data_IF_427619291523
#
_entry.id   IF_427619291523
#
_cell.length_a   1.000
_cell.length_b   1.000
_cell.length_c   1.000
_cell.angle_alpha   90.00
_cell.angle_beta   90.00
_cell.angle_gamma   90.00
#
_symmetry.space_group_name_H-M   'P 1'
#
loop_
_entity.id
_entity.type
_entity.pdbx_description
1 polymer ?
#
# COMPACT_ATOMS: atom_id res chain seq x y z
N UNK A 1 -14.85 -2.10 -5.39
CA UNK A 1 -14.19 -3.19 -4.86
C UNK A 1 -15.25 -3.93 -3.79
N UNK A 2 -15.66 -5.42 -3.83
CA UNK A 2 -16.40 -5.90 -3.14
C UNK A 2 -14.97 -6.73 -1.93
N UNK A 3 -15.69 -6.56 -0.49
CA UNK A 3 -15.07 -6.24 0.75
C UNK A 3 -14.05 -8.02 0.94
N UNK A 4 -14.76 -9.17 0.06
CA UNK A 4 -13.89 -10.36 -0.51
C UNK A 4 -12.58 -10.17 -0.93
N UNK A 5 -12.71 -9.18 -2.57
CA UNK A 5 -11.90 -8.98 -3.19
C UNK A 5 -10.86 -7.92 -3.14
N UNK A 6 -10.94 -6.98 -1.55
CA UNK A 6 -10.20 -6.68 -1.33
C UNK A 6 -9.35 -7.10 -0.33
N UNK A 7 -9.91 -8.41 0.92
CA UNK A 7 -9.00 -8.91 1.37
C UNK A 7 -8.21 -9.82 0.37
N UNK A 8 -8.54 -10.45 -0.11
CA UNK A 8 -7.82 -11.39 -1.28
C UNK A 8 -6.66 -10.64 -2.33
N UNK A 9 -6.96 -9.15 -2.00
CA UNK A 9 -5.71 -8.17 -2.80
C UNK A 9 -4.69 -7.82 -1.65
N UNK A 10 -4.99 -7.49 -0.84
CA UNK A 10 -4.25 -7.34 0.69
C UNK A 10 -3.24 -8.30 0.96
N UNK A 11 -3.74 -9.67 0.53
CA UNK A 11 -3.47 -11.14 1.09
C UNK A 11 -2.21 -10.84 0.03
N UNK A 12 -2.60 -10.91 -1.03
CA UNK A 12 -1.24 -11.26 -2.25
C UNK A 12 -0.21 -9.98 -2.30
N UNK A 13 -1.00 -8.87 -1.88
CA UNK A 13 0.33 -7.75 -1.68
C UNK A 13 1.28 -7.81 -0.35
N UNK A 14 0.54 -8.82 0.57
CA UNK A 14 1.59 -9.15 1.90
C UNK A 14 2.73 -10.42 1.24
N UNK A 15 1.71 -11.49 0.30
CA UNK A 15 2.78 -12.25 0.04
C UNK A 15 3.65 -11.72 -1.04
N UNK A 16 3.34 -10.87 -2.05
CA UNK A 16 4.68 -10.48 -2.50
C UNK A 16 5.35 -9.81 -1.91
N UNK A 17 5.23 -9.39 -0.55
CA UNK A 17 6.57 -8.86 0.18
C UNK A 17 6.95 -9.75 0.95
N UNK A 18 6.78 -10.87 1.14
CA UNK A 18 7.44 -11.77 2.13
C UNK A 18 7.90 -12.71 1.05
N UNK A 19 7.45 -12.78 -0.25
CA UNK A 19 8.45 -13.32 -1.60
C UNK A 19 9.65 -12.75 -1.99
N UNK A 20 9.52 -11.04 -1.76
CA UNK A 20 9.98 -10.75 -2.77
C UNK A 20 11.29 -9.72 -2.00
N UNK A 21 11.44 -9.94 -0.57
CA UNK A 21 11.78 -9.38 0.52
C UNK A 21 12.31 -10.13 1.92
N UNK A 22 11.39 -11.06 1.48
CA UNK A 22 12.00 -12.29 3.20
C UNK A 22 11.69 -11.38 4.38
N UNK A 23 12.88 -11.84 5.13
CA UNK A 23 12.96 -11.76 6.52
C UNK A 23 12.91 -10.07 6.52
N UNK A 24 13.81 -9.63 5.82
CA UNK A 24 14.07 -8.39 5.30
C UNK A 24 12.89 -7.09 5.70
N UNK A 25 11.73 -7.72 5.51
CA UNK A 25 10.78 -6.87 5.48
C UNK A 25 9.76 -7.08 6.54
N UNK A 26 9.19 -5.92 7.35
CA UNK A 26 8.43 -5.40 8.43
C UNK A 26 6.89 -4.59 7.77
N UNK A 27 5.91 -5.04 8.31
CA UNK A 27 5.23 -4.66 8.04
C UNK A 27 4.98 -3.59 9.18
N UNK A 28 4.89 -2.11 8.71
CA UNK A 28 5.04 -1.10 9.70
C UNK A 28 3.56 -0.79 9.74
N UNK A 29 2.68 -0.98 9.07
CA UNK A 29 1.05 -0.22 9.23
C UNK A 29 0.47 -1.40 7.79
N UNK A 30 -0.76 -1.64 8.32
CA UNK A 30 -1.65 -1.40 9.53
C UNK A 30 -1.38 -1.84 10.90
N UNK A 31 -1.17 -1.62 11.87
CA UNK A 31 -0.67 -2.01 13.37
C UNK A 31 -1.63 -3.30 13.46
N UNK A 32 -0.80 -4.20 13.98
CA UNK A 32 -1.67 -5.43 14.44
C UNK A 32 -1.90 -5.43 15.84
N UNK A 33 -2.91 -5.45 15.95
CA UNK A 33 -3.54 -5.00 18.09
C UNK A 33 -3.17 -6.65 18.29
N UNK A 34 -3.56 -7.74 18.09
CA UNK A 34 -3.71 -8.90 18.88
C UNK A 34 -3.70 -10.11 17.91
N UNK A 35 -3.38 -10.42 16.57
CA UNK A 35 -3.20 -11.54 16.09
C UNK A 35 -4.48 -11.47 15.27
N UNK A 36 -5.51 -10.83 15.29
CA UNK A 36 -6.82 -10.54 14.69
C UNK A 36 -6.57 -9.69 13.61
N UNK A 37 -7.59 -9.78 12.28
CA UNK A 37 -7.28 -9.01 11.53
C UNK A 37 -7.06 -7.73 11.00
N UNK A 38 -6.52 -7.10 9.88
CA UNK A 38 -5.93 -5.64 9.45
C UNK A 38 -7.51 -5.02 10.22
N UNK A 39 -6.84 -4.10 10.28
CA UNK A 39 -7.47 -2.79 10.72
C UNK A 39 -7.84 -2.61 9.28
N UNK A 40 -9.25 -2.50 9.39
CA UNK A 40 -9.50 -2.28 7.96
C UNK A 40 -8.83 -0.62 7.27
N UNK A 41 -8.29 -0.95 6.10
CA UNK A 41 -7.52 0.27 5.33
C UNK A 41 -8.58 1.30 5.52
N UNK A 42 -8.70 2.30 5.97
CA UNK A 42 -9.33 3.66 6.09
C UNK A 42 -9.74 4.32 5.18
N UNK A 43 -10.20 5.55 5.10
CA UNK A 43 -9.87 6.61 4.33
C UNK A 43 -9.21 7.58 4.59
N UNK A 44 -7.93 7.46 3.93
CA UNK A 44 -7.29 8.49 4.43
C UNK A 44 -6.09 7.75 4.82
N UNK A 45 -5.63 6.80 4.41
CA UNK A 45 -4.28 5.72 4.65
C UNK A 45 -3.97 4.75 3.78
N UNK A 46 -3.29 4.22 3.68
CA UNK A 46 -2.27 3.51 2.53
C UNK A 46 -2.90 1.90 2.96
N UNK A 47 -3.12 0.78 1.83
CA UNK A 47 -3.52 -0.23 2.25
C UNK A 47 -2.65 -0.69 3.38
N UNK A 48 -1.13 -1.16 2.91
CA UNK A 48 -0.16 -1.35 3.43
C UNK A 48 0.82 -0.39 3.26
N UNK A 49 1.81 -0.70 4.43
CA UNK A 49 3.19 0.28 5.00
C UNK A 49 4.38 -1.17 5.40
N UNK A 50 5.13 -1.00 4.78
CA UNK A 50 6.53 -1.68 4.83
C UNK A 50 7.67 -1.30 5.16
N UNK A 51 8.69 -1.58 6.17
CA UNK A 51 9.74 -1.46 6.01
C UNK A 51 11.00 -2.47 5.40
N UNK A 52 11.20 -2.06 4.88
CA UNK A 52 12.48 -3.04 4.05
C UNK A 52 13.91 -2.56 4.46
N UNK A 53 14.99 -3.61 5.25
CA UNK A 53 16.01 -3.12 5.13
C UNK A 53 17.12 -3.75 4.31
N UNK A 54 17.41 -3.00 3.65
CA UNK A 54 18.78 -2.69 2.81
C UNK A 54 19.53 -4.14 3.10
N UNK A 55 20.61 -4.47 2.34
CA UNK A 55 21.77 -4.99 2.55
C UNK A 55 22.48 -4.41 3.03
N UNK A 56 22.60 -2.53 2.57
CA UNK A 56 23.70 -1.60 3.13
C UNK A 56 23.05 -0.88 4.16
N UNK A 57 22.35 -1.84 4.49
CA UNK A 57 21.67 -1.42 6.33
C UNK A 57 20.62 -0.53 6.15
N UNK A 58 20.37 0.32 5.05
CA UNK A 58 19.74 1.50 5.17
C UNK A 58 18.15 0.98 5.17
N UNK A 59 17.09 2.04 5.76
CA UNK A 59 15.66 1.19 5.81
C UNK A 59 15.09 2.01 4.61
N UNK A 60 14.29 1.12 3.83
CA UNK A 60 13.37 2.08 2.56
C UNK A 60 12.26 1.73 3.35
N UNK A 61 10.88 2.12 2.80
CA UNK A 61 9.86 2.57 3.05
C UNK A 61 9.21 1.79 1.74
N UNK A 62 8.30 0.63 1.96
CA UNK A 62 7.69 0.16 0.51
C UNK A 62 6.15 0.48 0.86
N UNK A 63 5.54 1.53 0.37
CA UNK A 63 4.22 1.74 0.61
C UNK A 63 3.12 1.10 -0.75
N UNK A 64 1.57 0.50 -0.48
CA UNK A 64 1.12 -0.25 -1.19
C UNK A 64 -0.10 -0.05 -1.39
N UNK A 65 -0.50 0.26 -2.56
CA UNK A 65 -2.28 0.29 -2.68
C UNK A 65 -2.67 -1.14 -3.38
N UNK A 66 -3.87 -1.98 -2.54
CA UNK A 66 -4.11 -3.12 -3.05
C UNK A 66 -5.37 -3.28 -3.57
N UNK A 67 -5.28 -3.46 -5.21
CA UNK A 67 -6.54 -3.74 -5.54
C UNK A 67 -7.09 -5.17 -6.39
N UNK A 68 -7.90 -5.39 -6.27
CA UNK A 68 -9.05 -6.92 -6.04
C UNK A 68 -9.13 -6.46 -8.00
N UNK A 69 -9.51 -7.48 -8.89
CA UNK A 69 -10.14 -7.89 -9.81
C UNK A 69 -9.80 -6.43 -10.74
N UNK A 70 -10.64 -5.70 -11.76
CA UNK A 70 -10.14 -4.63 -12.98
C UNK A 70 -10.82 -2.80 -11.81
N UNK A 71 -10.57 -3.24 -10.34
CA UNK A 71 -10.16 -1.46 -9.64
C UNK A 71 -9.26 -1.07 -9.84
N UNK A 72 -9.96 0.02 -10.22
CA UNK A 72 -8.92 1.05 -10.55
C UNK A 72 -8.43 1.74 -9.18
N UNK A 73 -7.22 3.18 -9.98
CA UNK A 73 -6.58 3.83 -8.65
C UNK A 73 -7.69 4.55 -7.91
N UNK A 74 -7.73 4.91 -6.87
CA UNK A 74 -8.60 6.03 -6.47
C UNK A 74 -7.74 7.34 -6.69
N UNK A 75 -8.59 8.32 -6.19
CA UNK A 75 -8.05 9.96 -6.38
C UNK A 75 -8.82 11.02 -4.95
N UNK A 76 -7.90 11.55 -4.43
CA UNK A 76 -8.44 12.65 -3.58
C UNK A 76 -8.41 13.92 -3.47
N UNK A 77 -9.46 14.93 -3.43
CA UNK A 77 -9.19 15.98 -3.31
C UNK A 77 -8.09 16.67 -2.51
N UNK A 78 -7.52 17.68 -2.92
CA UNK A 78 -6.67 18.11 -1.87
C UNK A 78 -6.40 19.51 -2.48
N UNK A 79 -5.94 20.57 -1.20
CA UNK A 79 -5.51 22.12 -1.52
C UNK A 79 -5.22 22.24 -3.35
N UNK A 80 -4.49 21.26 -4.03
CA UNK A 80 -4.01 21.59 -5.51
C UNK A 80 -4.98 21.02 -6.08
N UNK A 81 -5.83 20.69 -5.74
CA UNK A 81 -6.67 20.06 -6.87
C UNK A 81 -6.97 18.22 -6.73
N UNK A 82 -7.10 17.83 -7.08
CA UNK A 82 -7.42 16.35 -7.29
C UNK A 82 -5.84 15.32 -7.61
N UNK A 83 -5.76 14.72 -6.42
CA UNK A 83 -4.29 13.75 -6.66
C UNK A 83 -4.72 12.82 -6.70
N UNK A 84 -4.17 11.36 -7.57
CA UNK A 84 -4.41 10.39 -7.95
C UNK A 84 -3.55 9.66 -6.88
N UNK A 85 -3.76 7.73 -6.82
CA UNK A 85 -3.01 7.08 -5.86
C UNK A 85 -1.59 6.60 -7.16
N UNK A 86 -0.69 6.73 -6.21
CA UNK A 86 0.50 6.67 -7.04
C UNK A 86 0.95 7.99 -7.41
N UNK A 87 0.75 8.98 -7.03
CA UNK A 87 1.09 10.64 -7.39
C UNK A 87 2.21 11.07 -6.16
N UNK A 88 2.86 12.06 -6.30
CA UNK A 88 3.66 12.65 -4.96
C UNK A 88 2.82 13.49 -4.37
N UNK A 89 1.70 14.00 -4.52
CA UNK A 89 0.53 14.89 -3.70
C UNK A 89 -0.27 13.94 -2.95
N UNK A 90 -1.05 12.75 -3.89
CA UNK A 90 -1.26 12.03 -3.16
C UNK A 90 -0.55 11.25 -1.83
N UNK A 91 0.73 10.99 -1.39
CA UNK A 91 1.62 10.27 -0.92
C UNK A 91 1.22 11.31 -0.09
N UNK A 92 1.88 12.39 -0.36
CA UNK A 92 2.17 13.67 0.87
C UNK A 92 0.69 13.85 1.32
N UNK A 93 -0.60 13.61 0.97
CA UNK A 93 -1.70 14.22 1.43
C UNK A 93 -2.25 13.02 2.25
N UNK A 94 -1.94 11.75 1.91
CA UNK A 94 -2.08 10.23 2.80
C UNK A 94 -1.13 10.55 3.89
N UNK A 95 0.20 10.14 4.22
CA UNK A 95 0.98 10.70 5.07
C UNK A 95 0.57 11.56 5.87
N UNK A 96 0.44 12.91 5.69
CA UNK A 96 -0.03 13.79 6.31
C UNK A 96 -1.01 13.53 7.38
N UNK A 97 -2.25 13.21 6.74
CA UNK A 97 -3.68 12.19 7.42
C UNK A 97 -3.19 11.20 7.90
N UNK A 98 -2.42 10.53 8.02
CA UNK A 98 -1.72 9.43 9.06
C UNK A 98 -1.15 10.08 10.16
N UNK A 99 -0.30 11.03 10.11
CA UNK A 99 0.52 11.78 10.85
C UNK A 99 -0.37 12.48 12.10
N UNK A 100 -1.44 12.79 11.07
CA UNK A 100 -2.96 13.62 12.05
C UNK A 100 -3.18 12.95 12.93
N UNK A 101 -3.63 11.52 12.64
CA UNK A 101 -4.30 10.33 13.37
C UNK A 101 -3.54 9.68 14.26
N UNK A 102 -1.84 10.57 14.84
CA UNK A 102 -1.42 9.73 15.53
C UNK A 102 -0.77 8.76 15.14
N UNK A 103 -0.48 8.06 13.99
CA UNK A 103 0.57 7.08 13.56
C UNK A 103 2.05 8.26 13.41
N UNK A 104 2.83 7.42 14.07
CA UNK A 104 4.34 7.52 14.01
C UNK A 104 5.18 7.57 12.35
N UNK A 105 4.79 6.47 11.97
CA UNK A 105 4.58 6.05 10.58
C UNK A 105 3.78 7.48 9.67
N UNK A 106 3.59 8.24 9.66
CA UNK A 106 3.27 9.29 8.72
C UNK A 106 4.13 10.46 8.76
N UNK A 107 4.76 10.64 9.82
CA UNK A 107 6.12 11.27 9.87
C UNK A 107 7.29 10.33 9.12
N UNK A 108 7.58 9.51 9.32
CA UNK A 108 8.62 8.66 9.08
C UNK A 108 8.99 8.36 7.63
N UNK A 109 7.31 8.29 7.33
CA UNK A 109 6.92 7.91 5.28
C UNK A 109 7.12 9.80 5.05
N UNK A 110 7.24 11.42 5.57
CA UNK A 110 7.67 12.34 5.20
C UNK A 110 9.03 12.01 4.62
N UNK A 111 9.42 12.13 6.18
CA UNK A 111 10.77 12.20 5.95
C UNK A 111 12.03 11.11 4.91
N UNK A 112 11.01 9.75 4.86
CA UNK A 112 12.13 8.85 4.09
C UNK A 112 11.85 9.06 2.47
N UNK A 113 10.41 10.71 2.45
CA UNK A 113 10.47 11.16 0.93
C UNK A 113 11.11 11.60 0.14
N UNK A 114 11.67 12.35 1.50
CA UNK A 114 12.60 13.83 1.33
C UNK A 114 13.77 12.80 1.11
N UNK A 115 14.47 11.63 1.83
CA UNK A 115 15.58 11.67 1.44
C UNK A 115 15.69 10.59 -0.01
N UNK A 116 14.21 10.61 -0.79
CA UNK A 116 13.97 9.58 -1.86
C UNK A 116 14.04 7.86 -1.24
N UNK A 117 13.55 7.36 -0.16
CA UNK A 117 13.63 6.01 0.36
C UNK A 117 12.37 5.75 0.68
N UNK A 118 11.64 5.66 -0.56
CA UNK A 118 9.90 5.33 -0.67
C UNK A 118 9.99 4.99 -1.55
N UNK A 119 9.58 2.88 -2.12
CA UNK A 119 9.00 2.80 -2.82
C UNK A 119 7.64 2.85 -2.88
N UNK A 120 6.62 3.44 -4.00
CA UNK A 120 5.58 3.40 -3.93
C UNK A 120 4.46 2.15 -5.13
N UNK A 121 4.09 1.37 -4.46
CA UNK A 121 3.30 0.16 -5.39
C UNK A 121 2.37 0.36 -5.27
N UNK A 122 1.70 -0.04 -6.53
CA UNK A 122 -0.01 -0.93 -7.15
C UNK A 122 0.44 -2.32 -7.13
N UNK A 123 -0.29 -3.10 -6.01
CA UNK A 123 -0.64 -4.65 -5.97
C UNK A 123 -1.96 -5.11 -7.00
N UNK A 124 -2.05 -5.44 -7.73
CA UNK A 124 -3.24 -5.92 -8.42
C UNK A 124 -3.21 -7.38 -8.47
N UNK A 125 -4.48 -7.81 -7.77
CA UNK A 125 -4.38 -9.34 -7.89
C UNK A 125 -5.78 -9.70 -9.10
N UNK A 126 -5.64 -9.77 -10.42
CA UNK A 126 -6.59 -9.71 -11.29
C UNK A 126 -7.52 -11.05 -11.06
N UNK A 127 -9.03 -10.59 -10.81
CA UNK A 127 -10.13 -11.62 -10.28
C UNK A 127 -11.19 -11.71 -11.89
N UNK A 128 -11.58 -12.51 -12.40
CA UNK A 128 -12.42 -12.14 -13.59
C UNK A 128 -13.60 -13.28 -13.44
N UNK A 129 -14.64 -12.89 -13.14
CA UNK A 129 -15.77 -14.15 -13.30
C UNK A 129 -15.81 -14.77 -14.22
N UNK A 130 -15.63 -16.28 -14.50
CA UNK A 130 -16.33 -16.53 -15.86
C UNK A 130 -17.31 -17.97 -15.41
N UNK A 131 -18.23 -18.00 -16.01
CA UNK A 131 -19.16 -18.84 -15.79
C UNK A 131 -19.78 -19.34 -14.20
N UNK A 132 -19.80 -17.82 -13.47
CA UNK A 132 -20.32 -18.00 -12.09
C UNK A 132 -19.36 -18.71 -11.15
N UNK A 133 -17.68 -18.82 -11.85
CA UNK A 133 -16.37 -19.31 -11.19
C UNK A 133 -15.60 -17.98 -11.18
N UNK A 134 -15.32 -17.38 -9.93
CA UNK A 134 -13.99 -16.40 -9.91
C UNK A 134 -12.96 -17.07 -9.89
N UNK A 135 -11.78 -16.97 -11.04
CA UNK A 135 -10.78 -17.15 -11.36
C UNK A 135 -10.01 -16.03 -11.47
N UNK A 136 -9.13 -16.29 -10.45
CA UNK A 136 -7.40 -15.58 -10.13
C UNK A 136 -6.25 -15.72 -10.98
N UNK A 137 -5.82 -14.56 -11.38
CA UNK A 137 -4.91 -14.29 -11.85
C UNK A 137 -3.27 -14.01 -11.07
N UNK A 138 -2.54 -14.14 -11.92
CA UNK A 138 -0.93 -13.64 -11.47
C UNK A 138 -1.23 -12.37 -10.90
N UNK A 139 -0.35 -12.08 -9.85
CA UNK A 139 0.05 -11.05 -8.87
C UNK A 139 0.35 -9.98 -10.09
N UNK A 140 0.29 -8.73 -10.00
CA UNK A 140 0.90 -7.65 -11.00
C UNK A 140 1.27 -6.81 -10.25
N UNK A 141 2.62 -6.46 -10.57
CA UNK A 141 3.03 -4.79 -9.42
C UNK A 141 3.40 -4.03 -10.76
N UNK A 142 3.17 -2.50 -10.46
CA UNK A 142 3.65 -1.29 -10.68
C UNK A 142 4.22 -0.48 -10.10
N UNK A 143 5.53 0.09 -10.17
CA UNK A 143 6.04 1.49 -8.96
C UNK A 143 5.60 1.93 -10.03
N UNK A 144 4.99 3.25 -8.86
CA UNK A 144 5.23 5.09 -8.69
C UNK A 144 6.26 5.91 -8.58
N UNK A 145 6.88 6.25 -9.45
CA UNK A 145 7.85 7.35 -9.00
C UNK A 145 7.59 8.83 -8.66
N UNK A 146 7.97 8.88 -7.44
CA UNK A 146 7.42 10.11 -6.80
C UNK A 146 8.54 11.45 -6.60
N UNK A 147 8.10 11.65 -7.81
CA UNK A 147 8.82 13.33 -8.38
C UNK A 147 8.38 14.02 -7.46
#
# INVERSE_FOLDING_TARGET
>A
MNERSRRLAEQAAQEYMHKTYGENATLAYPKRTDGSEFSKSQSGDFDQVWKVKGEDGNETFVVIEAKGGSSRLGARRTERGTAQQGSSEYFKAIAKTMEGKDESIGTELLAAKQKGNVQYLKVQLPIKDRNGTSQIGAVQVREFHLK
#
